data_IF_525189941504
#
_entry.id   IF_525189941504
#
_cell.length_a   1.000
_cell.length_b   1.000
_cell.length_c   1.000
_cell.angle_alpha   90.00
_cell.angle_beta   90.00
_cell.angle_gamma   90.00
#
_symmetry.space_group_name_H-M   'P 1'
#
loop_
_entity.id
_entity.type
_entity.pdbx_description
1 polymer ?
#
# COMPACT_ATOMS: atom_id res chain seq x y z
N UNK A 1 -24.76 -6.49 27.41
CA UNK A 1 -24.63 -5.50 26.43
C UNK A 1 -23.15 -5.48 25.95
N UNK A 2 -23.00 -5.74 25.02
CA UNK A 2 -21.52 -5.48 24.29
C UNK A 2 -21.40 -4.15 24.07
N UNK A 3 -20.77 -2.85 24.09
CA UNK A 3 -20.31 -2.19 23.93
C UNK A 3 -19.62 -2.30 22.32
N UNK A 4 -19.58 -2.15 20.96
CA UNK A 4 -18.92 -1.89 20.28
C UNK A 4 -18.10 -0.78 20.03
N UNK A 5 -16.91 -1.03 19.94
CA UNK A 5 -15.47 -0.53 20.44
C UNK A 5 -15.19 -0.49 18.73
N UNK A 6 -15.05 0.54 17.86
CA UNK A 6 -14.36 0.17 16.41
C UNK A 6 -12.80 0.05 16.81
N UNK A 7 -12.68 -0.76 16.32
CA UNK A 7 -11.12 -1.41 16.53
C UNK A 7 -10.49 -0.45 15.84
N UNK A 8 -10.28 0.72 16.62
CA UNK A 8 -8.97 1.93 15.34
C UNK A 8 -7.98 0.89 14.96
N UNK A 9 -7.38 -0.20 15.52
CA UNK A 9 -6.52 -1.07 14.78
C UNK A 9 -6.68 -1.69 13.37
N UNK A 10 -7.82 -1.93 12.69
CA UNK A 10 -8.29 -2.56 11.75
C UNK A 10 -7.46 -1.75 10.63
N UNK A 11 -7.35 -2.32 9.65
CA UNK A 11 -6.26 -1.49 8.19
C UNK A 11 -7.47 -1.62 6.90
N UNK A 12 -7.87 -0.54 6.81
CA UNK A 12 -9.03 -0.16 5.55
C UNK A 12 -8.21 -1.00 4.13
N UNK A 13 -8.76 -1.77 3.01
CA UNK A 13 -8.54 -2.30 2.21
C UNK A 13 -7.59 -3.34 2.79
N UNK A 14 -7.50 -4.08 3.70
CA UNK A 14 -6.63 -4.82 4.05
C UNK A 14 -8.09 -5.81 4.60
N UNK A 15 -7.93 -5.35 5.91
CA UNK A 15 -8.58 -6.42 6.77
C UNK A 15 -10.22 -6.27 7.10
N UNK A 16 -10.48 -4.68 6.34
CA UNK A 16 -11.88 -4.32 6.41
C UNK A 16 -12.19 -3.94 4.90
N UNK A 17 -13.28 -3.66 4.21
CA UNK A 17 -13.72 -2.86 3.00
C UNK A 17 -13.52 -1.51 3.18
N UNK A 18 -12.90 -0.64 2.28
CA UNK A 18 -12.54 0.63 1.91
C UNK A 18 -14.05 1.44 1.79
N UNK A 19 -13.89 2.54 2.40
CA UNK A 19 -15.00 3.49 2.32
C UNK A 19 -14.63 4.27 1.52
N UNK A 20 -15.28 5.50 1.29
CA UNK A 20 -15.26 6.77 0.59
C UNK A 20 -14.26 7.98 1.08
N UNK A 21 -13.99 8.00 2.32
CA UNK A 21 -13.55 8.61 3.26
C UNK A 21 -11.72 7.98 3.31
N UNK A 22 -11.98 6.44 2.72
CA UNK A 22 -10.19 6.51 2.85
C UNK A 22 -9.68 6.85 1.73
N UNK A 23 -10.59 6.67 0.34
CA UNK A 23 -9.89 6.54 -0.70
C UNK A 23 -9.46 8.24 -0.62
N UNK A 24 -10.53 8.90 0.04
CA UNK A 24 -9.91 10.58 0.19
C UNK A 24 -8.71 10.94 1.11
N UNK A 25 -8.57 10.09 2.27
CA UNK A 25 -7.37 10.09 3.13
C UNK A 25 -5.98 9.27 2.03
N UNK A 26 -6.22 8.52 1.54
CA UNK A 26 -4.94 8.02 0.78
C UNK A 26 -4.49 9.44 0.39
N UNK A 27 -5.31 9.97 -0.91
CA UNK A 27 -5.23 11.02 -1.15
C UNK A 27 -3.87 11.92 -0.55
N UNK A 28 -4.43 12.74 0.74
CA UNK A 28 -3.73 13.33 1.61
C UNK A 28 -2.64 12.37 2.13
N UNK A 29 -2.69 11.41 2.35
CA UNK A 29 -1.10 10.43 2.68
C UNK A 29 -0.23 10.47 2.19
N UNK A 30 -1.10 10.26 0.36
CA UNK A 30 0.14 9.99 -0.58
C UNK A 30 0.62 11.53 -1.15
N UNK A 31 -0.06 12.33 -1.00
CA UNK A 31 0.64 13.46 -1.03
C UNK A 31 1.67 14.92 0.31
N UNK A 32 1.50 13.74 1.50
CA UNK A 32 2.65 14.29 2.71
C UNK A 32 3.92 13.31 1.90
N UNK A 33 3.88 12.50 1.68
CA UNK A 33 4.94 11.97 1.09
C UNK A 33 5.92 13.11 0.41
N UNK A 34 7.42 12.76 0.44
CA UNK A 34 8.44 12.93 0.07
C UNK A 34 8.49 12.72 -1.38
N UNK A 35 9.15 14.39 -2.60
CA UNK A 35 9.39 13.46 -3.75
C UNK A 35 10.71 13.07 -3.44
N UNK A 36 10.95 11.60 -4.27
CA UNK A 36 11.79 10.50 -4.38
C UNK A 36 11.97 10.41 -3.30
N UNK A 37 13.83 9.81 -2.94
CA UNK A 37 14.02 9.39 -1.83
C UNK A 37 14.50 10.23 -0.48
N UNK A 38 14.19 11.35 -1.25
CA UNK A 38 14.65 12.38 0.28
C UNK A 38 14.32 11.87 1.76
N UNK A 39 13.51 11.06 2.14
CA UNK A 39 13.60 10.67 3.79
C UNK A 39 14.37 9.32 3.66
N UNK A 40 14.61 8.48 2.65
CA UNK A 40 15.53 7.10 2.91
C UNK A 40 17.53 8.01 3.39
N UNK A 41 17.46 8.85 2.71
CA UNK A 41 18.77 9.59 2.47
C UNK A 41 18.83 10.21 4.07
N UNK A 42 17.73 10.76 4.58
CA UNK A 42 18.18 11.17 5.90
C UNK A 42 18.28 10.49 7.27
N UNK A 43 17.70 8.86 6.57
CA UNK A 43 17.94 7.69 7.60
C UNK A 43 18.86 7.08 7.29
N UNK A 44 19.83 6.99 8.29
CA UNK A 44 21.13 6.58 8.06
C UNK A 44 21.57 5.01 8.42
N UNK A 45 20.26 4.20 8.77
CA UNK A 45 19.93 3.24 9.12
C UNK A 45 18.98 2.19 8.47
N UNK A 46 18.71 2.90 7.51
CA UNK A 46 17.51 2.80 6.37
C UNK A 46 17.53 1.26 6.00
N UNK A 47 19.29 0.65 4.90
CA UNK A 47 19.43 -0.72 5.34
C UNK A 47 18.94 -1.35 5.82
N UNK A 48 19.49 -1.01 7.16
CA UNK A 48 19.12 -1.83 9.14
C UNK A 48 17.76 -2.74 8.75
N UNK A 49 17.00 -1.16 8.79
CA UNK A 49 15.66 -1.15 9.58
C UNK A 49 14.83 -2.27 7.77
N UNK A 50 15.15 -2.21 6.80
CA UNK A 50 14.42 -2.91 5.62
C UNK A 50 15.41 -4.70 6.13
N UNK A 51 16.11 -4.83 6.16
CA UNK A 51 16.40 -5.90 6.68
C UNK A 51 15.37 -6.85 7.70
N UNK A 52 16.00 -5.82 8.65
CA UNK A 52 14.76 -6.42 10.59
C UNK A 52 13.41 -6.62 10.13
N UNK A 53 12.78 -5.49 9.62
CA UNK A 53 11.64 -5.58 8.49
C UNK A 53 11.21 -7.00 7.32
N UNK A 54 12.16 -6.91 6.91
CA UNK A 54 12.37 -8.42 5.79
C UNK A 54 12.29 -9.59 6.67
N UNK A 55 13.21 -9.73 7.03
CA UNK A 55 13.22 -10.86 8.91
C UNK A 55 11.82 -11.11 9.08
N UNK A 56 11.03 -10.15 9.71
CA UNK A 56 9.69 -9.83 10.36
C UNK A 56 8.75 -10.55 9.15
N UNK A 57 9.06 -10.20 7.96
CA UNK A 57 7.95 -11.08 6.60
C UNK A 57 8.17 -12.29 6.97
N UNK A 58 9.34 -12.51 6.84
CA UNK A 58 10.30 -14.22 6.39
C UNK A 58 9.07 -14.96 7.89
N UNK A 59 9.55 -14.09 9.47
CA UNK A 59 8.85 -15.04 10.74
C UNK A 59 7.72 -15.22 10.82
N UNK A 60 6.87 -15.04 9.82
CA UNK A 60 4.93 -14.99 9.84
C UNK A 60 4.67 -15.48 8.45
N UNK A 61 6.02 -15.60 7.80
CA UNK A 61 5.53 -16.57 6.71
C UNK A 61 4.73 -15.91 5.35
N UNK A 62 4.43 -14.19 5.18
CA UNK A 62 4.11 -13.25 4.55
C UNK A 62 5.18 -12.53 3.52
N UNK A 63 6.15 -12.73 3.51
CA UNK A 63 6.94 -12.23 2.44
C UNK A 63 6.47 -12.58 0.56
N UNK A 64 5.98 -13.82 0.87
CA UNK A 64 4.78 -13.73 -1.20
C UNK A 64 3.67 -13.00 -0.88
N UNK A 65 3.18 -12.42 0.24
CA UNK A 65 2.10 -11.84 0.05
C UNK A 65 2.09 -10.59 0.22
N UNK A 66 3.21 -9.77 0.99
CA UNK A 66 3.26 -8.27 1.48
C UNK A 66 4.86 -8.18 1.11
N UNK A 67 5.16 -6.78 0.46
CA UNK A 67 6.59 -6.64 0.11
C UNK A 67 6.78 -5.22 1.10
N UNK A 68 7.99 -4.68 1.08
CA UNK A 68 8.20 -3.11 1.68
C UNK A 68 8.49 -2.32 0.83
N UNK A 69 7.75 -1.55 1.14
CA UNK A 69 7.89 -0.10 -0.23
C UNK A 69 8.54 1.18 0.36
N UNK A 70 9.62 1.68 0.12
CA UNK A 70 10.22 3.39 0.23
C UNK A 70 9.10 3.88 0.23
N UNK A 71 8.59 4.51 0.84
CA UNK A 71 7.77 5.73 0.77
C UNK A 71 8.20 7.22 -0.06
N UNK A 72 7.76 7.30 -1.30
CA UNK A 72 7.77 8.40 -2.40
C UNK A 72 6.77 8.75 -3.07
N UNK A 73 6.56 10.09 -2.99
CA UNK A 73 5.79 10.32 -4.47
C UNK A 73 6.57 10.75 -5.59
N UNK A 74 5.68 10.58 -6.98
CA UNK A 74 5.78 11.19 -7.98
C UNK A 74 5.19 12.50 -8.33
N UNK A 75 4.25 12.70 -7.95
CA UNK A 75 3.68 13.67 -7.93
C UNK A 75 2.80 14.21 -6.89
N UNK A 76 1.74 15.13 -7.23
CA UNK A 76 0.27 15.50 -6.40
C UNK A 76 -0.63 14.81 -6.85
N UNK A 77 -1.55 14.44 -6.40
CA UNK A 77 -2.90 13.33 -6.65
C UNK A 77 -3.63 15.02 -6.47
N UNK A 78 -4.52 15.14 -7.42
CA UNK A 78 -5.89 16.05 -7.28
C UNK A 78 -6.71 15.47 -6.33
N UNK A 79 -7.51 17.09 -5.60
CA UNK A 79 -8.77 17.04 -5.21
C UNK A 79 -9.63 15.97 -6.01
N UNK A 80 -10.16 15.58 -5.05
CA UNK A 80 -11.84 14.87 -5.42
C UNK A 80 -11.25 13.80 -6.11
N UNK A 81 -9.85 13.20 -5.91
CA UNK A 81 -9.03 11.89 -6.38
C UNK A 81 -8.40 11.12 -5.74
N UNK A 82 -7.99 9.85 -6.13
CA UNK A 82 -7.04 8.61 -5.29
C UNK A 82 -6.36 8.10 -6.77
N UNK A 83 -5.29 7.30 -5.89
CA UNK A 83 -4.92 6.09 -7.29
C UNK A 83 -5.83 4.80 -6.96
N UNK A 84 -5.65 4.23 -8.57
CA UNK A 84 -5.78 3.47 -8.44
C UNK A 84 -4.92 2.33 -9.50
N UNK A 85 -4.12 1.28 -8.89
CA UNK A 85 -2.91 -0.04 -9.72
C UNK A 85 -4.02 -0.81 -10.19
N UNK A 86 -3.28 -1.22 -11.39
CA UNK A 86 -4.22 -2.23 -12.30
C UNK A 86 -3.25 -3.16 -12.96
N UNK A 87 -3.46 -4.23 -13.10
CA UNK A 87 -2.78 -5.18 -13.89
C UNK A 87 -3.12 -4.91 -15.18
N UNK A 88 -2.14 -4.59 -16.29
CA UNK A 88 -2.37 -4.85 -17.78
C UNK A 88 -1.47 -5.93 -18.76
N UNK A 89 -1.48 -5.74 -19.46
CA UNK A 89 -0.75 -6.60 -20.56
C UNK A 89 -0.55 -6.58 -22.02
N UNK A 90 0.91 -6.02 -21.87
CA UNK A 90 1.44 -5.41 -23.85
C UNK A 90 0.99 -6.30 -24.80
N UNK A 91 0.12 -6.41 -25.73
CA UNK A 91 -0.41 -6.88 -26.74
C UNK A 91 0.80 -7.88 -27.28
N UNK A 92 0.02 -9.06 -27.73
CA UNK A 92 0.92 -10.24 -28.49
C UNK A 92 1.77 -11.31 -27.72
N UNK A 93 2.22 -10.85 -26.30
CA UNK A 93 2.74 -11.67 -26.08
C UNK A 93 2.15 -12.08 -24.23
N UNK A 94 1.64 -12.92 -24.11
CA UNK A 94 0.97 -12.67 -23.06
C UNK A 94 1.54 -13.18 -21.38
N UNK A 95 2.89 -12.73 -21.88
CA UNK A 95 4.14 -13.09 -21.04
C UNK A 95 4.49 -11.60 -19.99
N UNK A 96 4.05 -10.31 -20.66
CA UNK A 96 4.64 -9.37 -20.21
C UNK A 96 3.67 -8.22 -19.37
N UNK A 97 3.48 -8.51 -18.04
CA UNK A 97 2.68 -7.70 -17.73
C UNK A 97 2.70 -6.49 -16.78
N UNK A 98 2.25 -5.58 -16.72
CA UNK A 98 2.83 -4.00 -16.39
C UNK A 98 1.90 -4.01 -15.47
N UNK A 99 2.14 -2.82 -13.87
CA UNK A 99 1.35 -2.35 -12.88
C UNK A 99 1.27 -0.84 -13.90
N UNK A 100 -0.04 -0.05 -13.78
CA UNK A 100 -0.22 0.74 -14.52
C UNK A 100 -1.30 1.84 -13.25
N UNK A 101 -0.62 2.40 -12.62
CA UNK A 101 -1.31 3.83 -11.53
C UNK A 101 -2.16 4.79 -12.56
N UNK A 102 -3.31 4.79 -11.63
CA UNK A 102 -4.09 5.85 -12.53
C UNK A 102 -4.77 6.35 -11.66
N UNK A 103 -4.48 8.08 -12.13
CA UNK A 103 -5.82 8.76 -11.25
C UNK A 103 -7.21 8.85 -11.28
N UNK A 104 -8.19 8.56 -10.29
CA UNK A 104 -9.40 8.27 -10.70
C UNK A 104 -9.95 9.36 -9.65
N UNK A 105 -11.47 9.50 -10.46
CA UNK A 105 -12.42 10.72 -9.19
C UNK A 105 -12.90 9.52 -8.55
N UNK A 106 -12.85 10.34 -6.96
CA UNK A 106 -13.77 9.65 -5.99
C UNK A 106 -15.38 8.98 -5.74
N UNK A 107 -16.07 10.23 -7.01
CA UNK A 107 -17.11 9.86 -7.03
C UNK A 107 -17.70 8.89 -8.10
N UNK A 108 -16.20 8.31 -9.12
CA UNK A 108 -16.66 7.36 -9.90
C UNK A 108 -16.49 6.36 -9.82
N UNK A 109 -15.68 5.73 -8.52
CA UNK A 109 -15.15 4.31 -7.86
C UNK A 109 -16.59 3.79 -7.00
N UNK A 110 -16.67 2.70 -6.66
CA UNK A 110 -17.30 1.86 -5.91
C UNK A 110 -16.06 1.63 -4.61
N UNK A 111 -15.97 1.80 -3.44
CA UNK A 111 -14.87 1.36 -2.54
C UNK A 111 -14.87 -0.36 -2.44
N UNK A 112 -16.25 -1.27 -2.87
CA UNK A 112 -16.30 -2.51 -2.78
C UNK A 112 -15.68 -2.92 -3.65
N UNK A 113 -15.19 -2.68 -4.82
CA UNK A 113 -14.77 -3.43 -5.89
C UNK A 113 -12.84 -3.16 -6.02
N UNK A 114 -12.59 -2.36 -4.78
CA UNK A 114 -11.23 -1.77 -4.85
C UNK A 114 -10.18 -2.71 -3.33
N UNK A 115 -9.07 -2.34 -2.75
CA UNK A 115 -8.25 -3.16 -1.91
C UNK A 115 -7.50 -1.88 -2.05
N UNK A 116 -6.51 -2.22 -0.86
CA UNK A 116 -5.65 -1.26 -0.59
C UNK A 116 -4.22 -1.97 -0.78
N UNK A 117 -3.21 -1.16 -1.95
CA UNK A 117 -2.07 -1.83 -2.34
C UNK A 117 -1.27 -1.30 -1.65
N UNK A 118 -0.87 -0.21 -1.57
CA UNK A 118 0.29 0.71 -0.36
C UNK A 118 0.18 1.09 0.58
N UNK A 119 0.66 0.89 1.68
CA UNK A 119 0.16 1.25 3.25
C UNK A 119 1.48 1.99 3.70
N UNK A 120 0.93 3.18 4.25
CA UNK A 120 1.56 4.09 5.19
C UNK A 120 1.73 4.02 6.51
N UNK A 121 2.40 3.70 7.99
CA UNK A 121 1.83 3.97 8.92
C UNK A 121 1.82 5.36 8.93
N UNK A 122 0.82 5.53 10.03
CA UNK A 122 0.50 7.19 10.40
C UNK A 122 0.10 6.85 11.95
N UNK A 123 1.55 7.41 12.42
CA UNK A 123 1.38 7.80 14.08
C UNK A 123 -0.20 7.49 14.76
N UNK A 124 -0.34 7.07 15.56
CA UNK A 124 -1.64 7.42 16.47
C UNK A 124 -2.83 6.43 15.88
N UNK A 125 -2.96 6.16 14.04
CA UNK A 125 -3.27 5.49 13.55
C UNK A 125 -3.21 4.08 13.15
N UNK A 126 -2.44 3.79 13.33
CA UNK A 126 -1.90 2.62 12.41
C UNK A 126 -1.54 3.00 11.11
N UNK A 127 -1.68 1.11 10.29
CA UNK A 127 -1.53 1.16 8.64
C UNK A 127 -3.02 1.92 7.77
N UNK A 128 -2.26 2.98 6.88
CA UNK A 128 -3.32 3.28 6.78
C UNK A 128 -2.59 3.43 4.61
N UNK A 129 -4.07 3.07 3.60
CA UNK A 129 -3.44 2.70 2.59
C UNK A 129 -3.53 4.17 1.91
N UNK A 130 -2.76 3.91 0.81
CA UNK A 130 -2.52 5.24 0.30
C UNK A 130 -2.92 5.30 -1.70
N UNK A 131 -2.38 4.04 -1.43
CA UNK A 131 -2.72 3.75 -3.34
C UNK A 131 -3.51 2.48 -2.84
N UNK A 132 -4.62 1.95 -4.07
CA UNK A 132 -5.53 1.34 -4.15
C UNK A 132 -5.53 0.14 -5.15
N UNK A 133 -5.63 -1.13 -4.89
CA UNK A 133 -5.64 -1.74 -6.48
C UNK A 133 -6.74 -1.82 -6.57
N UNK A 134 -7.38 -2.45 -7.92
CA UNK A 134 -8.86 -2.55 -8.65
C UNK A 134 -9.06 -4.29 -8.41
N UNK A 135 -9.60 -4.72 -7.45
CA UNK A 135 -9.94 -6.15 -7.24
C UNK A 135 -10.60 -6.35 -5.71
N UNK A 136 -10.49 -7.77 -5.25
CA UNK A 136 -11.13 -8.01 -3.90
C UNK A 136 -10.10 -7.85 -2.94
N UNK A 137 -10.89 -7.35 -1.88
CA UNK A 137 -10.17 -7.56 -0.26
C UNK A 137 -9.30 -9.31 -0.71
N UNK A 138 -7.72 -8.81 -0.15
CA UNK A 138 -7.08 -9.54 -0.51
C UNK A 138 -7.04 -10.86 0.63
N UNK A 139 -6.96 -11.88 0.18
CA UNK A 139 -7.27 -12.94 1.49
C UNK A 139 -6.14 -13.37 2.18
N UNK A 140 -6.17 -12.42 3.40
CA UNK A 140 -5.43 -12.49 4.22
C UNK A 140 -5.73 -13.17 5.33
N UNK A 141 -6.67 -14.60 5.55
CA UNK A 141 -6.87 -15.29 6.36
C UNK A 141 -5.92 -16.28 6.75
N UNK A 142 -5.17 -16.27 6.01
CA UNK A 142 -3.61 -17.28 6.36
C UNK A 142 -2.17 -16.50 7.25
N UNK A 143 -2.63 -14.73 7.20
CA UNK A 143 -1.99 -13.85 7.81
C UNK A 143 -2.17 -14.22 9.46
N UNK A 144 -1.37 -14.54 10.27
CA UNK A 144 -1.39 -14.28 11.55
C UNK A 144 -1.11 -12.77 12.24
N UNK A 145 -2.37 -12.69 12.64
CA UNK A 145 -2.82 -10.91 13.20
C UNK A 145 -1.65 -10.57 13.97
N UNK A 146 -1.06 -11.53 14.74
CA UNK A 146 0.05 -10.49 15.39
C UNK A 146 1.18 -10.51 14.74
N UNK A 147 1.29 -10.14 13.91
CA UNK A 147 2.18 -9.79 12.20
C UNK A 147 2.36 -7.88 11.99
N UNK A 148 1.02 -7.52 11.86
CA UNK A 148 1.19 -6.14 11.80
C UNK A 148 1.44 -5.65 13.15
N UNK A 149 0.63 -6.02 14.44
CA UNK A 149 1.00 -5.58 15.40
C UNK A 149 2.16 -5.55 15.61
N UNK A 150 3.11 -6.51 15.09
CA UNK A 150 4.97 -6.48 15.60
C UNK A 150 5.30 -5.60 14.50
N UNK A 151 4.94 -5.57 13.07
CA UNK A 151 5.11 -4.42 12.17
C UNK A 151 5.16 -2.66 12.59
N UNK A 152 4.26 -2.33 13.36
CA UNK A 152 3.83 -1.25 13.50
C UNK A 152 4.61 -0.83 14.90
N UNK A 153 4.96 -2.15 15.90
CA UNK A 153 5.82 -1.55 16.93
C UNK A 153 7.03 -1.27 16.50
N UNK A 154 7.43 -2.12 15.42
CA UNK A 154 8.74 -1.91 14.81
C UNK A 154 9.27 -0.62 14.70
N UNK A 155 7.83 -0.38 13.62
CA UNK A 155 8.47 0.75 13.15
C UNK A 155 8.14 2.39 13.98
N UNK A 156 7.12 2.19 15.50
CA UNK A 156 7.09 3.39 16.08
C UNK A 156 8.63 3.05 17.02
N UNK A 157 8.76 2.13 17.40
CA UNK A 157 10.43 2.07 18.19
C UNK A 157 11.81 2.90 17.79
N UNK A 158 11.58 2.67 16.67
CA UNK A 158 12.58 3.40 15.79
C UNK A 158 12.18 5.05 14.93
N UNK A 159 10.76 5.30 15.46
CA UNK A 159 10.33 6.34 14.66
C UNK A 159 10.60 6.21 12.72
N UNK A 160 9.95 5.34 12.34
CA UNK A 160 10.98 4.88 11.06
C UNK A 160 9.45 5.47 10.07
N UNK A 161 9.48 6.79 9.56
CA UNK A 161 8.51 7.22 8.41
C UNK A 161 8.57 6.77 6.88
N UNK A 162 10.13 6.32 6.52
CA UNK A 162 10.17 5.89 5.40
C UNK A 162 9.76 4.84 4.49
N UNK A 163 9.13 3.58 5.49
CA UNK A 163 9.66 2.63 4.93
C UNK A 163 7.40 2.37 5.15
N UNK A 164 6.88 1.85 3.80
CA UNK A 164 5.51 0.86 4.09
C UNK A 164 5.41 -0.36 3.88
N UNK A 165 4.45 -0.61 3.75
CA UNK A 165 3.83 -2.12 3.59
C UNK A 165 3.55 -2.01 2.32
N UNK A 166 3.34 -2.86 0.91
CA UNK A 166 2.99 -3.36 -0.10
C UNK A 166 2.16 -4.76 -0.46
N UNK A 167 1.20 -4.82 -0.65
CA UNK A 167 0.52 -6.37 -1.71
C UNK A 167 1.47 -6.64 -2.79
N UNK A 168 2.14 -7.59 -2.62
CA UNK A 168 2.20 -8.33 -3.53
C UNK A 168 1.62 -8.49 -4.37
N UNK A 169 1.14 -8.08 -4.94
CA UNK A 169 0.07 -8.79 -6.51
C UNK A 169 0.72 -10.09 -6.60
N UNK A 170 -0.20 -11.56 -6.83
CA UNK A 170 0.29 -13.14 -6.96
C UNK A 170 0.89 -13.10 -7.68
N UNK A 171 0.83 -12.27 -8.97
CA UNK A 171 1.40 -12.22 -10.44
C UNK A 171 3.11 -12.20 -10.75
N UNK A 172 3.04 -11.28 -9.30
CA UNK A 172 4.95 -11.00 -9.06
C UNK A 172 5.21 -12.47 -9.01
N UNK A 173 4.63 -13.03 -7.81
CA UNK A 173 5.78 -14.66 -7.19
C UNK A 173 5.87 -15.43 -8.54
N UNK A 174 5.00 -15.50 -9.48
CA UNK A 174 5.45 -16.09 -10.45
C UNK A 174 6.32 -16.15 -11.87
N UNK A 175 7.37 -14.77 -11.53
CA UNK A 175 8.80 -14.67 -11.82
C UNK A 175 8.30 -13.77 -13.18
N UNK A 176 7.30 -13.33 -13.17
CA UNK A 176 7.28 -12.02 -13.97
C UNK A 176 8.04 -10.85 -13.61
N UNK A 177 9.13 -10.02 -14.36
CA UNK A 177 9.24 -8.77 -14.08
C UNK A 177 8.10 -7.56 -14.58
N UNK A 178 7.63 -7.14 -13.07
CA UNK A 178 6.89 -6.22 -13.29
C UNK A 178 7.18 -4.74 -13.43
N UNK A 179 6.67 -3.87 -14.73
CA UNK A 179 7.18 -2.82 -14.68
C UNK A 179 6.05 -1.50 -14.12
N UNK A 180 6.46 -1.09 -13.01
CA UNK A 180 5.85 -0.13 -12.72
C UNK A 180 5.43 1.45 -13.20
N UNK A 181 4.41 2.16 -13.87
CA UNK A 181 3.70 2.91 -14.81
C UNK A 181 3.25 3.76 -14.43
N UNK A 182 3.70 5.00 -14.00
CA UNK A 182 2.42 6.04 -13.61
C UNK A 182 2.02 6.86 -14.57
N UNK A 183 0.93 7.26 -15.13
CA UNK A 183 0.28 7.76 -15.97
C UNK A 183 -0.37 9.07 -14.97
N UNK A 184 0.19 10.59 -15.65
CA UNK A 184 -0.40 11.88 -15.09
C UNK A 184 -2.09 11.78 -16.03
N UNK A 185 -3.05 11.87 -15.23
CA UNK A 185 -4.25 11.67 -15.94
C UNK A 185 -4.48 12.96 -16.79
N UNK A 186 -4.21 12.80 -17.34
CA UNK A 186 -4.25 14.24 -18.75
C UNK A 186 -3.95 13.55 -20.28
N UNK A 187 -4.55 12.78 -20.83
CA UNK A 187 -4.77 12.34 -22.40
C UNK A 187 -6.06 11.40 -22.69
N UNK A 188 -7.03 12.27 -22.40
CA UNK A 188 -8.06 11.24 -23.47
C UNK A 188 -9.33 12.45 -23.34
#
# INVERSE_FOLDING_TARGET
>A
MRQGGVNDDWIPGLEVPLTIHDLSQGRKYHNELSYGNQDQDQDQDHGRHRESLRQLLEKFDVQDIFGLVDKHKHFDVPHDSHLIGTVGTFGVRSQSLFYLIRTVADKTSDPNELCGHKFTYIPGKGLRPYEFHQGPLLGIGKVDPEFFSQFIKYLNKYDITSIGLDDRLETVSNGGDLLETVSKGSDL
#
